data_IF_713817541880
#
_entry.id   IF_713817541880
#
_cell.length_a   1.000
_cell.length_b   1.000
_cell.length_c   1.000
_cell.angle_alpha   90.00
_cell.angle_beta   90.00
_cell.angle_gamma   90.00
#
_symmetry.space_group_name_H-M   'P 1'
#
loop_
_entity.id
_entity.type
_entity.pdbx_description
1 polymer ?
#
# COMPACT_ATOMS: atom_id res chain seq x y z
N UNK A 1 -3.35 14.36 6.95
CA UNK A 1 -3.27 14.72 5.60
C UNK A 1 -2.04 15.53 5.24
N UNK A 2 -1.34 15.41 5.15
CA UNK A 2 0.06 15.75 4.92
C UNK A 2 0.25 16.10 3.41
N UNK A 3 -0.73 17.32 2.62
CA UNK A 3 -0.04 18.04 1.06
C UNK A 3 0.90 18.17 0.87
N UNK A 4 2.06 17.66 0.43
CA UNK A 4 3.62 17.86 -0.07
C UNK A 4 3.15 18.79 -1.52
N UNK A 5 3.47 19.87 -1.47
CA UNK A 5 3.39 20.65 -2.86
C UNK A 5 4.82 20.11 -3.28
N UNK A 6 4.74 19.19 -4.68
CA UNK A 6 6.22 19.36 -5.50
C UNK A 6 6.52 20.43 -5.77
N UNK A 7 7.56 21.42 -6.44
CA UNK A 7 8.44 22.48 -6.70
C UNK A 7 7.70 22.89 -8.23
N UNK A 8 6.87 21.57 -8.61
CA UNK A 8 5.78 22.14 -10.25
C UNK A 8 4.88 22.39 -10.06
N UNK A 9 4.09 22.15 -8.57
CA UNK A 9 2.35 23.26 -8.68
C UNK A 9 1.83 22.15 -8.65
N UNK A 10 2.25 20.59 -8.62
CA UNK A 10 0.81 19.53 -8.94
C UNK A 10 0.78 19.28 -7.78
N UNK A 11 -0.41 19.21 -6.83
CA UNK A 11 -0.79 18.65 -5.53
C UNK A 11 -0.70 17.59 -5.75
N UNK A 12 0.49 16.74 -4.82
CA UNK A 12 0.12 15.28 -4.38
C UNK A 12 -0.22 15.13 -2.49
N UNK A 13 -0.88 14.25 -2.83
CA UNK A 13 -1.46 13.52 -1.70
C UNK A 13 -0.63 12.55 -1.52
N UNK A 14 0.00 12.14 -0.46
CA UNK A 14 0.23 11.04 0.34
C UNK A 14 -0.21 10.35 1.73
N UNK A 15 -0.81 9.34 1.38
CA UNK A 15 -1.94 8.49 2.61
C UNK A 15 -1.26 7.35 2.77
N UNK A 16 -1.23 7.05 3.97
CA UNK A 16 -0.84 5.42 4.62
C UNK A 16 -1.86 4.42 5.14
N UNK A 17 -1.87 3.64 4.58
CA UNK A 17 -3.40 2.29 5.13
C UNK A 17 -2.71 1.45 5.50
N UNK A 18 -3.29 1.46 6.94
CA UNK A 18 -2.83 0.07 7.91
C UNK A 18 -3.88 -0.73 8.05
N UNK A 19 -3.79 -1.94 8.10
CA UNK A 19 -4.48 -2.93 7.86
C UNK A 19 -5.05 -3.02 9.60
N UNK A 20 -6.49 -3.22 9.94
CA UNK A 20 -6.73 -3.35 11.37
C UNK A 20 -6.38 -4.61 11.63
N UNK A 21 -5.93 -5.98 10.64
CA UNK A 21 -5.01 -6.63 11.15
C UNK A 21 -3.57 -7.51 11.33
N UNK A 22 -3.27 -5.20 10.97
CA UNK A 22 -1.72 -5.31 11.44
C UNK A 22 -1.25 -5.97 12.24
N UNK A 23 0.35 -6.65 12.87
CA UNK A 23 0.70 -7.05 13.74
C UNK A 23 2.07 -6.04 14.77
N UNK A 24 2.42 -5.50 13.64
CA UNK A 24 3.44 -4.39 13.81
C UNK A 24 3.00 -2.91 13.51
N UNK A 25 3.17 -1.95 13.90
CA UNK A 25 2.89 -0.13 13.66
C UNK A 25 4.17 -0.17 12.88
N UNK A 26 5.00 -0.56 11.82
CA UNK A 26 5.51 -0.50 10.75
C UNK A 26 4.76 -1.38 9.60
N UNK A 27 4.09 -2.19 9.40
CA UNK A 27 2.94 -2.49 8.51
C UNK A 27 1.86 -1.83 7.57
N UNK A 28 2.41 -0.80 7.12
CA UNK A 28 1.47 0.26 7.04
C UNK A 28 2.36 0.44 5.11
N UNK A 29 1.06 0.91 4.09
CA UNK A 29 1.06 0.75 2.99
C UNK A 29 0.61 2.55 2.85
N UNK A 30 1.96 3.05 1.90
CA UNK A 30 1.89 4.09 1.52
C UNK A 30 1.64 4.82 0.30
N UNK A 31 1.07 5.30 -0.19
CA UNK A 31 0.63 5.72 -1.79
C UNK A 31 0.52 7.50 -2.04
N UNK A 32 1.24 7.52 -3.08
CA UNK A 32 1.50 9.02 -3.42
C UNK A 32 0.32 8.73 -5.01
N UNK A 33 -1.18 10.24 -4.34
CA UNK A 33 -1.88 10.49 -5.69
C UNK A 33 -1.80 11.66 -6.12
N UNK A 34 -1.33 11.41 -7.66
CA UNK A 34 -0.98 12.68 -8.65
C UNK A 34 -1.92 12.53 -9.73
N UNK A 35 -2.72 13.99 -10.09
CA UNK A 35 -3.45 14.09 -11.13
C UNK A 35 -4.26 12.94 -11.58
N UNK A 36 -4.92 11.97 -10.39
CA UNK A 36 -5.67 11.20 -10.48
C UNK A 36 -5.33 9.80 -11.08
N UNK A 37 -4.29 10.01 -10.55
CA UNK A 37 -3.16 8.42 -10.33
C UNK A 37 -2.51 8.17 -9.34
N UNK A 38 -2.89 6.87 -8.72
CA UNK A 38 -2.24 6.53 -7.23
C UNK A 38 -1.64 5.50 -7.90
N UNK A 39 0.08 5.19 -6.87
CA UNK A 39 1.00 4.80 -6.68
C UNK A 39 1.33 4.36 -5.47
N UNK A 40 1.82 3.39 -5.32
CA UNK A 40 2.46 2.49 -4.02
C UNK A 40 3.57 3.23 -3.80
N UNK A 41 3.95 4.11 -2.84
CA UNK A 41 5.41 4.09 -2.14
C UNK A 41 6.19 2.69 -1.71
N UNK A 42 7.59 2.50 -2.11
CA UNK A 42 8.31 1.73 -1.46
C UNK A 42 8.84 1.96 -0.27
N UNK A 43 8.51 0.89 0.54
CA UNK A 43 8.68 1.38 1.61
C UNK A 43 9.53 -0.14 2.45
N UNK A 44 9.87 -0.39 3.71
CA UNK A 44 10.15 -1.15 4.03
C UNK A 44 9.39 -2.62 4.52
N UNK A 45 7.92 -2.28 4.85
CA UNK A 45 7.11 -3.05 4.56
C UNK A 45 6.98 -3.43 3.00
N UNK A 46 6.63 -3.01 2.63
CA UNK A 46 6.43 -3.40 0.57
C UNK A 46 7.87 -3.76 -0.06
N UNK A 47 8.95 -4.01 0.55
CA UNK A 47 10.36 -4.21 0.39
C UNK A 47 9.99 -5.97 1.07
N UNK A 48 9.08 -6.74 1.78
CA UNK A 48 9.42 -7.46 2.24
C UNK A 48 9.17 -8.47 1.06
N UNK A 49 9.57 -9.46 0.79
CA UNK A 49 9.77 -10.68 0.10
C UNK A 49 7.84 -11.00 -0.55
N UNK A 50 6.85 -11.13 0.59
CA UNK A 50 5.69 -12.12 0.22
C UNK A 50 4.75 -10.77 -0.66
N UNK A 51 4.93 -9.26 0.37
CA UNK A 51 4.19 -8.06 0.28
C UNK A 51 4.42 -7.64 -1.32
N UNK A 52 6.35 -7.70 -1.60
CA UNK A 52 6.92 -7.43 -2.81
C UNK A 52 5.76 -8.17 -4.34
N UNK A 53 6.16 -9.53 -4.26
CA UNK A 53 5.08 -10.23 -5.04
C UNK A 53 3.89 -9.83 -5.27
N UNK A 54 2.78 -9.42 -4.13
CA UNK A 54 1.84 -9.52 -4.47
C UNK A 54 1.88 -7.78 -4.94
N UNK A 55 2.47 -6.75 -5.13
CA UNK A 55 2.90 -5.63 -5.66
C UNK A 55 2.84 -5.97 -6.86
N UNK A 56 3.66 -7.04 -7.58
CA UNK A 56 4.12 -6.68 -8.65
C UNK A 56 2.38 -7.38 -9.46
N UNK A 57 2.08 -8.61 -8.43
CA UNK A 57 0.96 -9.31 -9.39
C UNK A 57 -0.31 -8.05 -9.42
N UNK A 58 -0.61 -8.14 -8.47
CA UNK A 58 -1.87 -7.33 -8.31
C UNK A 58 -1.87 -5.48 -8.89
N UNK A 59 -0.37 -4.72 -8.47
CA UNK A 59 -0.18 -3.55 -9.07
C UNK A 59 -0.21 -3.31 -10.06
N UNK A 60 1.31 -4.10 -10.26
CA UNK A 60 1.75 -3.64 -11.44
C UNK A 60 1.36 -4.54 -12.68
N UNK A 61 0.75 -5.64 -12.54
CA UNK A 61 -0.14 -6.60 -13.74
C UNK A 61 -1.46 -6.59 -14.06
N UNK A 62 -2.30 -6.27 -12.72
CA UNK A 62 -3.31 -6.51 -12.69
C UNK A 62 -3.81 -5.14 -12.60
N UNK A 63 -3.17 -3.48 -12.81
CA UNK A 63 -3.45 -2.57 -11.91
C UNK A 63 -4.64 -2.39 -11.05
N UNK A 64 -4.56 -3.10 -9.75
CA UNK A 64 -5.99 -2.90 -9.24
C UNK A 64 -5.36 -3.13 -7.65
N UNK A 65 -5.24 -1.66 -7.58
CA UNK A 65 -5.32 -1.52 -5.86
C UNK A 65 -6.71 -2.22 -4.92
N UNK A 66 -7.71 -2.42 -5.47
CA UNK A 66 -8.70 -2.63 -4.84
C UNK A 66 -8.48 -4.52 -4.67
N UNK A 67 -7.64 -4.89 -5.80
CA UNK A 67 -7.57 -6.43 -5.34
C UNK A 67 -6.31 -6.87 -4.53
N UNK A 68 -5.07 -6.07 -4.23
CA UNK A 68 -4.23 -6.07 -3.73
C UNK A 68 -4.40 -6.30 -1.95
N UNK A 69 -5.29 -4.81 -1.89
CA UNK A 69 -5.86 -4.83 -0.92
C UNK A 69 -6.62 -5.52 -0.13
N UNK A 70 -7.78 -6.38 -0.98
CA UNK A 70 -8.47 -7.63 -0.62
C UNK A 70 -7.34 -9.04 -0.21
N UNK A 71 -6.78 -8.94 -0.94
CA UNK A 71 -5.68 -10.21 -0.70
C UNK A 71 -5.14 -10.17 0.47
N UNK A 72 -4.11 -8.74 0.81
CA UNK A 72 -3.53 -8.59 2.03
C UNK A 72 -4.50 -8.88 3.34
N UNK A 73 -5.73 -7.83 3.08
CA UNK A 73 -6.51 -8.26 4.00
C UNK A 73 -6.82 -9.99 4.50
N UNK A 74 -7.65 -10.71 3.64
CA UNK A 74 -7.57 -11.78 3.57
C UNK A 74 -6.31 -12.56 4.24
N UNK A 75 -5.04 -12.33 3.85
CA UNK A 75 -3.41 -13.08 4.41
C UNK A 75 -3.59 -12.48 5.76
N UNK A 76 -3.84 -11.16 6.19
CA UNK A 76 -3.49 -10.79 7.35
C UNK A 76 -4.04 -11.36 8.41
N UNK A 77 -5.69 -11.36 8.00
CA UNK A 77 -6.53 -12.15 8.66
C UNK A 77 -6.45 -13.97 9.17
N UNK A 78 -5.67 -14.85 7.98
CA UNK A 78 -5.66 -16.25 8.06
C UNK A 78 -4.39 -16.09 9.22
N UNK A 79 -3.28 -15.22 9.05
CA UNK A 79 -2.18 -14.67 10.07
C UNK A 79 -2.69 -14.57 11.32
N UNK A 80 -3.53 -14.04 11.73
CA UNK A 80 -4.31 -13.55 13.23
C UNK A 80 -4.83 -14.28 13.62
N UNK A 81 -5.74 -15.28 12.94
CA UNK A 81 -6.61 -16.54 13.47
C UNK A 81 -5.99 -18.05 13.46
N UNK A 82 -4.56 -17.86 13.56
CA UNK A 82 -3.73 -18.95 13.54
C UNK A 82 -3.26 -18.80 14.88
N UNK A 83 -3.16 -18.18 15.89
CA UNK A 83 -2.16 -17.33 16.55
C UNK A 83 -3.26 -17.59 18.17
#
# INVERSE_FOLDING_TARGET
>A
MNDEQQPNGIHVTRFTLQSVYAQTDDEKLEFLYESGSTNIVVNGYTSQHEIAQQVDIFIRKMNSIPAFTANLTMESFNKRSIC
#
